data_IF_936990377643
#
_entry.id   IF_936990377643
#
_cell.length_a   1.000
_cell.length_b   1.000
_cell.length_c   1.000
_cell.angle_alpha   90.00
_cell.angle_beta   90.00
_cell.angle_gamma   90.00
#
_symmetry.space_group_name_H-M   'P 1'
#
loop_
_entity.id
_entity.type
_entity.pdbx_description
1 polymer ?
#
# COMPACT_ATOMS: atom_id res chain seq x y z
N UNK A 1 -49.49 12.62 11.72
CA UNK A 1 -50.62 12.89 11.99
C UNK A 1 -51.39 11.95 13.04
N UNK A 2 -51.80 12.11 14.63
CA UNK A 2 -52.12 10.58 15.16
C UNK A 2 -53.91 10.74 14.84
N UNK A 3 -53.77 9.09 14.18
CA UNK A 3 -55.17 8.56 13.89
C UNK A 3 -56.40 8.58 15.25
N UNK A 4 -55.88 9.01 16.26
CA UNK A 4 -57.03 9.48 17.45
C UNK A 4 -57.76 10.90 17.37
N UNK A 5 -56.93 11.48 16.89
CA UNK A 5 -57.42 12.74 16.31
C UNK A 5 -59.04 12.99 15.27
N UNK A 6 -58.10 11.95 13.82
CA UNK A 6 -59.26 11.83 13.07
C UNK A 6 -60.81 11.02 13.53
N UNK A 7 -60.50 10.14 14.67
CA UNK A 7 -61.75 9.28 14.86
C UNK A 7 -62.52 10.36 15.62
N UNK A 8 -62.06 11.32 16.81
CA UNK A 8 -62.79 12.20 17.61
C UNK A 8 -63.57 13.65 16.49
N UNK A 9 -62.71 13.76 15.41
CA UNK A 9 -63.97 15.14 14.38
C UNK A 9 -63.96 14.41 13.39
N UNK A 10 -64.63 13.35 13.54
CA UNK A 10 -65.56 12.88 12.52
C UNK A 10 -67.05 13.05 12.74
N UNK A 11 -67.70 12.54 13.94
CA UNK A 11 -69.35 13.25 14.03
C UNK A 11 -69.09 14.80 14.11
N UNK A 12 -68.26 15.43 14.84
CA UNK A 12 -68.28 16.80 14.53
C UNK A 12 -68.41 17.53 12.96
N UNK A 13 -67.48 17.12 12.02
CA UNK A 13 -67.69 17.30 10.60
C UNK A 13 -69.71 17.57 9.79
N UNK A 14 -69.91 16.62 10.71
CA UNK A 14 -71.45 16.72 10.17
C UNK A 14 -72.55 17.63 10.70
N UNK A 15 -71.94 18.57 11.60
CA UNK A 15 -72.64 20.00 11.87
C UNK A 15 -72.64 20.99 11.33
N UNK A 16 -73.49 21.55 10.35
CA UNK A 16 -73.02 22.57 9.68
C UNK A 16 -73.27 23.53 10.65
N UNK A 17 -71.99 24.46 10.98
CA UNK A 17 -71.96 25.51 11.29
C UNK A 17 -72.79 27.00 10.90
N UNK A 18 -73.87 27.70 11.39
CA UNK A 18 -73.94 28.19 11.14
C UNK A 18 -73.20 29.68 10.28
N UNK A 19 -73.54 30.50 9.75
CA UNK A 19 -72.81 31.34 8.88
C UNK A 19 -72.26 32.48 9.84
N UNK A 20 -72.83 32.84 10.90
CA UNK A 20 -72.49 33.79 11.67
C UNK A 20 -71.55 33.01 12.88
N UNK A 21 -71.87 31.79 13.48
CA UNK A 21 -70.98 31.74 14.11
C UNK A 21 -69.87 31.37 13.64
N UNK A 22 -69.78 30.93 12.64
CA UNK A 22 -68.59 30.84 11.83
C UNK A 22 -67.58 32.13 11.25
N UNK A 23 -68.03 33.42 11.24
CA UNK A 23 -67.59 34.07 11.46
C UNK A 23 -66.95 34.90 12.30
N UNK A 24 -67.72 34.86 13.49
CA UNK A 24 -67.76 35.26 14.83
C UNK A 24 -66.55 34.41 15.36
N UNK A 25 -66.10 33.52 15.09
CA UNK A 25 -65.11 32.64 15.42
C UNK A 25 -64.03 33.13 14.79
N UNK A 26 -64.16 33.18 13.24
CA UNK A 26 -63.10 33.41 12.59
C UNK A 26 -62.35 34.95 13.03
N UNK A 27 -63.52 35.80 13.26
CA UNK A 27 -63.32 36.85 13.87
C UNK A 27 -62.12 37.02 15.04
N UNK A 28 -62.38 36.04 16.21
CA UNK A 28 -61.81 35.78 17.37
C UNK A 28 -60.65 35.25 16.76
N UNK A 29 -60.71 34.40 16.00
CA UNK A 29 -58.96 34.14 15.73
C UNK A 29 -57.84 34.85 15.00
N UNK A 30 -58.56 35.86 14.27
CA UNK A 30 -57.63 37.12 13.25
C UNK A 30 -57.26 37.45 14.55
N UNK A 31 -58.10 38.06 15.46
CA UNK A 31 -58.02 39.05 16.65
C UNK A 31 -57.03 38.61 17.21
N UNK A 32 -56.69 36.94 17.64
CA UNK A 32 -55.64 36.21 18.53
C UNK A 32 -54.46 36.58 17.86
N UNK A 33 -54.96 35.71 16.58
CA UNK A 33 -53.44 35.88 15.69
C UNK A 33 -52.72 37.44 15.20
N UNK A 34 -53.28 38.26 15.31
CA UNK A 34 -53.13 39.86 14.98
C UNK A 34 -52.12 40.41 16.47
N UNK A 35 -52.69 39.87 17.50
CA UNK A 35 -52.37 40.35 18.88
C UNK A 35 -51.58 39.42 19.49
N UNK A 36 -51.19 38.12 18.93
CA UNK A 36 -49.87 37.62 19.03
C UNK A 36 -49.29 37.00 17.91
N UNK A 37 -48.50 37.96 17.14
CA UNK A 37 -48.08 37.73 16.15
C UNK A 37 -46.86 36.32 16.73
N UNK A 38 -46.75 35.39 16.09
CA UNK A 38 -45.17 34.77 16.12
C UNK A 38 -44.14 35.22 15.39
N UNK A 39 -43.24 35.24 16.59
CA UNK A 39 -41.98 35.89 16.33
C UNK A 39 -41.32 35.06 15.38
N UNK A 40 -40.77 35.95 13.84
CA UNK A 40 -40.27 34.71 12.71
C UNK A 40 -39.30 34.51 13.27
N UNK A 41 -39.20 33.24 14.19
CA UNK A 41 -37.82 32.79 14.42
C UNK A 41 -36.71 32.83 12.83
N UNK A 42 -36.05 32.84 12.50
CA UNK A 42 -35.94 32.80 11.18
C UNK A 42 -34.97 31.13 10.63
N UNK A 43 -36.16 30.81 9.78
CA UNK A 43 -35.83 29.53 9.47
C UNK A 43 -34.28 29.29 8.70
N UNK A 44 -33.19 29.37 9.60
CA UNK A 44 -32.00 29.15 9.12
C UNK A 44 -31.46 28.06 8.31
N UNK A 45 -32.22 28.55 6.62
CA UNK A 45 -32.39 27.18 5.63
C UNK A 45 -30.86 27.66 5.22
N UNK A 46 -30.47 26.07 5.38
CA UNK A 46 -29.04 25.53 4.96
C UNK A 46 -28.79 26.34 3.07
N UNK A 47 -29.82 26.26 2.91
CA UNK A 47 -29.79 26.72 1.46
C UNK A 47 -30.03 28.38 1.44
N UNK A 48 -30.12 29.36 2.32
CA UNK A 48 -29.88 30.57 2.61
C UNK A 48 -28.34 31.06 2.23
N UNK A 49 -27.28 30.19 3.10
CA UNK A 49 -25.86 30.07 3.72
C UNK A 49 -25.26 29.42 1.83
N UNK A 50 -25.43 28.26 2.01
CA UNK A 50 -25.08 27.90 0.38
C UNK A 50 -25.35 28.78 -0.54
N UNK A 51 -26.30 29.41 -0.86
CA UNK A 51 -27.13 30.71 -2.13
C UNK A 51 -26.76 32.12 -1.82
N UNK A 52 -25.90 32.24 -0.58
CA UNK A 52 -25.77 33.77 -0.59
C UNK A 52 -24.84 34.42 -1.40
N UNK A 53 -24.83 35.04 -2.21
CA UNK A 53 -23.98 35.88 -3.05
C UNK A 53 -22.51 36.43 -2.58
N UNK A 54 -22.31 36.63 -0.97
CA UNK A 54 -21.17 36.77 -0.37
C UNK A 54 -19.99 36.12 -0.16
N UNK A 55 -20.26 34.68 -0.35
CA UNK A 55 -19.22 33.81 -0.35
C UNK A 55 -18.54 32.83 -1.60
N UNK A 56 -19.08 33.67 -2.27
CA UNK A 56 -18.68 33.04 -4.01
C UNK A 56 -17.78 32.38 -4.21
N UNK A 57 -16.17 33.60 -4.21
CA UNK A 57 -14.76 32.68 -4.69
C UNK A 57 -14.74 31.49 -3.80
N UNK A 58 -14.66 31.29 -2.52
CA UNK A 58 -13.73 30.44 -1.65
C UNK A 58 -15.10 28.99 -1.88
N UNK A 59 -16.12 29.37 -1.63
CA UNK A 59 -17.17 28.04 -1.83
C UNK A 59 -16.79 27.42 -3.26
N UNK A 60 -17.13 27.92 -4.01
CA UNK A 60 -16.57 27.21 -5.79
C UNK A 60 -15.38 26.98 -5.92
N UNK A 61 -14.11 27.29 -5.07
CA UNK A 61 -12.91 27.00 -5.21
C UNK A 61 -13.11 25.63 -3.91
N UNK A 62 -14.19 25.31 -3.42
CA UNK A 62 -14.12 24.30 -2.09
C UNK A 62 -14.72 23.41 -2.77
N UNK A 63 -15.71 24.12 -3.70
CA UNK A 63 -17.15 22.57 -4.56
C UNK A 63 -16.41 22.41 -5.52
N UNK A 64 -15.16 22.92 -6.37
CA UNK A 64 -14.51 22.79 -7.46
C UNK A 64 -13.45 21.97 -7.17
N UNK A 65 -12.92 21.73 -5.67
CA UNK A 65 -11.96 20.97 -5.09
C UNK A 65 -12.53 19.37 -4.77
N UNK A 66 -13.97 19.59 -3.95
CA UNK A 66 -14.58 18.55 -3.91
C UNK A 66 -14.98 17.33 -5.22
N UNK A 67 -15.59 18.73 -6.17
CA UNK A 67 -16.18 17.95 -7.49
C UNK A 67 -15.01 17.25 -8.11
N UNK A 68 -13.63 18.11 -8.13
CA UNK A 68 -12.90 17.25 -8.63
C UNK A 68 -11.78 15.87 -7.94
N UNK A 69 -12.25 16.31 -6.70
CA UNK A 69 -11.71 14.99 -5.70
C UNK A 69 -12.76 13.71 -5.77
N UNK A 70 -14.07 14.12 -6.18
CA UNK A 70 -14.81 12.86 -6.52
C UNK A 70 -14.99 12.54 -7.94
N UNK A 71 -14.59 13.29 -8.99
CA UNK A 71 -14.64 12.68 -10.12
C UNK A 71 -12.77 11.90 -10.63
N UNK A 72 -12.01 12.54 -10.07
CA UNK A 72 -10.62 11.63 -9.50
C UNK A 72 -10.85 10.87 -8.69
N UNK A 73 -11.72 10.52 -7.69
CA UNK A 73 -12.05 9.21 -6.97
C UNK A 73 -12.32 8.45 -7.74
N UNK A 74 -13.63 9.10 -8.48
CA UNK A 74 -14.70 7.32 -9.05
C UNK A 74 -13.54 7.30 -9.95
N UNK A 75 -12.89 8.15 -11.19
CA UNK A 75 -11.22 7.27 -11.99
C UNK A 75 -10.22 6.62 -11.12
N UNK A 76 -10.42 6.70 -10.29
CA UNK A 76 -8.92 6.50 -9.74
C UNK A 76 -9.54 5.06 -9.13
N UNK A 77 -10.78 4.74 -8.54
CA UNK A 77 -11.15 3.55 -8.33
C UNK A 77 -11.31 2.85 -9.71
N UNK A 78 -11.86 2.97 -10.78
CA UNK A 78 -11.58 2.00 -11.84
C UNK A 78 -10.35 2.17 -12.60
N UNK A 79 -9.26 2.87 -12.15
CA UNK A 79 -8.10 2.86 -13.04
C UNK A 79 -7.52 1.53 -11.73
N UNK A 80 -7.61 1.11 -10.39
CA UNK A 80 -6.99 0.11 -10.22
C UNK A 80 -7.26 -0.98 -10.16
N UNK A 81 -8.13 -0.88 -11.35
CA UNK A 81 -8.76 -2.88 -12.40
C UNK A 81 -8.13 -2.30 -13.30
N UNK A 82 -7.69 -1.36 -13.89
CA UNK A 82 -7.05 -1.33 -15.03
C UNK A 82 -6.18 -2.63 -15.26
N UNK A 83 -6.00 -2.76 -16.63
CA UNK A 83 -4.70 -3.86 -17.17
C UNK A 83 -4.29 -3.07 -18.07
N UNK A 84 -2.87 -3.43 -17.97
CA UNK A 84 -1.93 -3.22 -19.36
C UNK A 84 -2.74 -3.28 -20.47
N UNK A 85 -2.76 -2.10 -21.61
CA UNK A 85 -3.32 -1.59 -22.78
C UNK A 85 -4.41 -0.87 -22.41
N UNK A 86 -4.79 -1.09 -20.94
CA UNK A 86 -6.52 -0.10 -20.96
C UNK A 86 -6.22 1.34 -20.86
N UNK A 87 -6.98 2.05 -21.07
CA UNK A 87 -7.04 3.94 -20.90
C UNK A 87 -6.62 4.58 -19.65
N UNK A 88 -7.10 3.99 -18.77
CA UNK A 88 -6.97 4.32 -17.13
C UNK A 88 -5.59 3.20 -16.76
N UNK A 89 -5.22 2.93 -17.46
CA UNK A 89 -3.91 2.08 -16.85
C UNK A 89 -2.93 3.29 -16.54
N UNK A 90 -2.55 4.05 -17.38
CA UNK A 90 -1.19 5.30 -16.68
C UNK A 90 -1.83 6.04 -15.72
N UNK A 91 -3.28 6.13 -15.14
CA UNK A 91 -3.80 6.58 -14.04
C UNK A 91 -3.17 5.54 -13.20
N UNK A 92 -3.36 4.80 -12.63
CA UNK A 92 -3.14 3.44 -12.14
C UNK A 92 -1.67 3.71 -11.69
N UNK A 93 -1.01 3.04 -12.77
CA UNK A 93 0.82 3.44 -12.40
C UNK A 93 1.15 4.85 -11.78
N UNK A 94 0.97 5.78 -13.04
CA UNK A 94 1.40 6.89 -12.47
C UNK A 94 0.96 8.11 -11.59
N UNK A 95 -0.26 7.25 -10.85
CA UNK A 95 -1.09 8.39 -9.95
C UNK A 95 -1.67 7.53 -8.53
N UNK A 96 -2.53 6.70 -8.77
CA UNK A 96 -3.14 5.80 -7.74
C UNK A 96 -1.40 4.99 -6.87
N UNK A 97 -0.85 4.34 -8.06
CA UNK A 97 0.39 3.66 -7.00
C UNK A 97 1.58 4.56 -6.52
N UNK A 98 1.84 6.05 -6.94
CA UNK A 98 2.65 6.89 -6.53
C UNK A 98 1.75 7.68 -4.98
N UNK A 99 0.66 7.57 -5.14
CA UNK A 99 0.03 8.07 -4.16
C UNK A 99 0.23 7.04 -2.65
N UNK A 100 0.42 6.04 -3.04
CA UNK A 100 0.09 4.44 -2.17
C UNK A 100 2.10 4.48 -2.17
N UNK A 101 2.75 5.19 -2.63
CA UNK A 101 4.08 5.06 -2.47
C UNK A 101 4.44 6.29 -1.44
N UNK A 102 3.58 7.23 -1.21
CA UNK A 102 3.98 8.86 -0.71
C UNK A 102 3.59 7.96 0.79
N UNK A 103 2.36 7.21 0.78
CA UNK A 103 1.72 6.98 2.16
C UNK A 103 2.96 6.07 2.40
N UNK A 104 3.50 5.22 1.87
CA UNK A 104 4.38 4.04 2.48
C UNK A 104 4.99 4.78 3.59
N UNK A 105 5.33 5.65 4.51
CA UNK A 105 6.20 6.34 5.17
C UNK A 105 7.48 5.36 5.43
N UNK A 106 7.17 4.24 6.05
CA UNK A 106 8.47 3.19 6.92
C UNK A 106 8.78 2.47 5.56
N UNK A 107 10.42 2.27 6.35
CA UNK A 107 11.06 0.84 5.04
C UNK A 107 10.31 0.03 5.36
N UNK A 108 9.83 -0.71 5.83
CA UNK A 108 8.97 -1.73 6.05
C UNK A 108 7.94 -1.51 4.54
N UNK A 109 6.95 -0.48 5.42
CA UNK A 109 5.85 -0.18 4.45
C UNK A 109 6.00 -0.18 2.76
N UNK A 110 7.49 0.42 2.55
CA UNK A 110 8.07 0.53 1.30
C UNK A 110 8.19 -0.76 0.53
N UNK A 111 9.09 -1.35 1.58
CA UNK A 111 8.98 -3.07 0.70
C UNK A 111 7.86 -4.12 0.60
N UNK A 112 6.93 -3.73 1.59
CA UNK A 112 5.77 -4.22 1.29
C UNK A 112 5.47 -4.00 -0.04
N UNK A 113 5.14 -2.58 0.22
CA UNK A 113 4.14 -2.38 -1.23
C UNK A 113 5.13 -2.78 -2.72
N UNK A 114 6.42 -2.37 -2.77
CA UNK A 114 7.28 -3.01 -3.76
C UNK A 114 6.84 -4.67 -4.10
N UNK A 115 6.68 -5.43 -3.23
CA UNK A 115 6.46 -6.41 -3.46
C UNK A 115 4.88 -6.69 -3.87
N UNK A 116 4.34 -6.06 -3.37
CA UNK A 116 2.69 -6.11 -3.58
C UNK A 116 2.53 -5.51 -4.95
N UNK A 117 3.41 -4.09 -5.36
CA UNK A 117 3.13 -4.54 -6.99
C UNK A 117 3.66 -4.83 -8.04
N UNK A 118 4.81 -5.89 -7.57
CA UNK A 118 5.60 -6.50 -8.14
C UNK A 118 4.45 -7.95 -8.24
N UNK A 119 4.26 -8.87 -7.22
CA UNK A 119 3.00 -9.36 -7.58
C UNK A 119 1.65 -8.74 -8.33
N UNK A 120 0.99 -7.47 -8.35
CA UNK A 120 0.03 -7.00 -9.13
C UNK A 120 0.39 -7.41 -10.60
N UNK A 121 1.49 -6.90 -10.64
CA UNK A 121 2.10 -7.15 -12.40
C UNK A 121 1.99 -8.64 -12.96
N UNK A 122 2.09 -9.52 -11.84
CA UNK A 122 1.99 -10.65 -12.49
C UNK A 122 0.35 -11.57 -12.35
N UNK A 123 -0.11 -10.90 -11.84
CA UNK A 123 -2.13 -11.52 -11.61
C UNK A 123 -2.88 -10.50 -12.68
N UNK A 124 -1.62 -9.18 -13.44
CA UNK A 124 -2.00 -8.51 -14.68
C UNK A 124 -1.91 -9.34 -15.31
N UNK A 125 -1.02 -9.96 -15.63
CA UNK A 125 -0.31 -10.82 -16.81
C UNK A 125 -1.26 -12.08 -16.91
N UNK A 126 -1.66 -12.53 -15.73
CA UNK A 126 -2.30 -14.25 -15.89
C UNK A 126 -3.55 -13.01 -16.06
N UNK A 127 -4.25 -12.26 -15.85
CA UNK A 127 -5.71 -12.33 -16.37
C UNK A 127 -5.84 -11.83 -17.91
N UNK A 128 -4.44 -11.12 -18.60
CA UNK A 128 -4.14 -10.86 -19.76
C UNK A 128 -4.59 -12.07 -20.76
N UNK A 129 -3.92 -12.88 -19.94
CA UNK A 129 -3.68 -14.38 -20.75
C UNK A 129 -4.85 -14.94 -20.63
N UNK A 130 -5.56 -15.53 -19.30
CA UNK A 130 -6.90 -15.69 -19.40
C UNK A 130 -7.64 -14.75 -20.29
N UNK A 131 -7.70 -13.52 -20.68
CA UNK A 131 -8.97 -12.75 -21.49
C UNK A 131 -8.43 -13.27 -22.70
N UNK A 132 -6.82 -13.66 -23.04
CA UNK A 132 -6.90 -13.69 -25.03
C UNK A 132 -6.20 -12.44 -25.21
N UNK A 133 -6.24 -11.47 -24.22
CA UNK A 133 -5.53 -9.70 -24.24
C UNK A 133 -3.97 -9.62 -24.42
N UNK A 134 -3.00 -10.34 -23.82
CA UNK A 134 -2.17 -11.03 -24.14
C UNK A 134 -1.39 -9.97 -25.36
N UNK A 135 -0.54 -8.86 -25.25
CA UNK A 135 0.11 -8.46 -26.97
C UNK A 135 1.53 -7.91 -26.47
N UNK A 136 2.25 -8.28 -27.09
CA UNK A 136 3.70 -7.49 -27.55
C UNK A 136 3.68 -6.74 -26.44
N UNK A 137 2.69 -5.10 -26.74
CA UNK A 137 3.17 -4.01 -26.23
C UNK A 137 2.74 -3.74 -24.13
N UNK A 138 1.45 -4.95 -24.29
CA UNK A 138 1.23 -4.88 -22.71
C UNK A 138 2.29 -5.77 -21.92
N UNK A 139 2.59 -6.87 -22.45
CA UNK A 139 3.51 -7.59 -22.29
C UNK A 139 4.94 -7.19 -21.85
N UNK A 140 5.39 -5.82 -22.55
CA UNK A 140 6.89 -5.00 -22.34
C UNK A 140 6.35 -4.51 -21.16
N UNK A 141 5.14 -3.50 -21.29
CA UNK A 141 4.61 -2.82 -20.40
C UNK A 141 4.87 -3.65 -18.57
N UNK A 142 4.07 -4.99 -18.68
CA UNK A 142 4.50 -5.81 -17.52
C UNK A 142 5.45 -6.37 -17.32
N UNK A 143 6.54 -6.64 -17.88
CA UNK A 143 8.00 -6.69 -18.13
C UNK A 143 8.93 -5.78 -17.16
N UNK A 144 8.80 -4.18 -17.87
CA UNK A 144 9.31 -2.98 -17.14
C UNK A 144 8.52 -2.89 -16.02
N UNK A 145 7.29 -2.56 -15.49
CA UNK A 145 6.76 -2.41 -14.43
C UNK A 145 7.23 -3.37 -13.09
N UNK A 146 7.00 -4.72 -13.20
CA UNK A 146 7.75 -5.53 -12.81
C UNK A 146 9.53 -5.73 -12.51
N UNK A 147 9.85 -5.37 -12.92
CA UNK A 147 11.36 -5.52 -13.26
C UNK A 147 11.87 -4.06 -12.11
N UNK A 148 10.80 -2.92 -12.59
CA UNK A 148 11.24 -1.69 -11.75
C UNK A 148 11.14 -2.11 -10.10
N UNK A 149 10.04 -3.16 -9.74
CA UNK A 149 9.06 -3.07 -8.92
C UNK A 149 10.24 -4.49 -8.13
N UNK A 150 10.96 -5.22 -8.85
CA UNK A 150 11.53 -6.26 -8.51
C UNK A 150 12.91 -5.74 -8.17
N UNK A 151 13.52 -4.63 -8.69
CA UNK A 151 14.99 -3.72 -8.86
C UNK A 151 14.52 -3.34 -7.08
N UNK A 152 13.41 -2.55 -6.99
CA UNK A 152 13.06 -1.65 -5.49
C UNK A 152 13.36 -2.76 -4.21
N UNK A 153 12.66 -4.28 -4.58
CA UNK A 153 12.72 -5.30 -3.31
C UNK A 153 14.33 -5.56 -3.24
N UNK A 154 14.78 -5.49 -4.51
CA UNK A 154 16.34 -6.25 -4.46
C UNK A 154 17.57 -5.00 -3.86
N UNK A 155 16.94 -3.72 -3.87
CA UNK A 155 17.98 -2.80 -3.48
C UNK A 155 17.50 -2.63 -1.88
N UNK A 156 16.14 -2.73 -1.44
CA UNK A 156 15.65 -2.96 0.21
C UNK A 156 16.40 -4.28 0.78
N UNK A 157 16.41 -5.27 0.42
CA UNK A 157 17.54 -6.53 0.22
C UNK A 157 18.72 -6.26 0.83
N UNK A 158 19.33 -5.83 -0.05
CA UNK A 158 20.79 -5.42 -0.04
C UNK A 158 20.58 -4.10 1.02
N UNK A 159 19.96 -3.14 1.03
CA UNK A 159 19.88 -2.25 2.17
C UNK A 159 19.81 -3.04 3.72
N UNK A 160 18.62 -3.67 3.72
CA UNK A 160 18.75 -4.56 5.08
C UNK A 160 20.19 -5.82 5.48
N UNK A 161 20.81 -6.01 4.67
CA UNK A 161 21.68 -6.71 4.66
C UNK A 161 23.28 -5.94 5.31
N UNK A 162 23.30 -4.34 4.76
CA UNK A 162 24.10 -3.89 5.25
C UNK A 162 24.11 -3.15 6.60
N UNK A 163 22.72 -2.75 7.01
CA UNK A 163 21.86 -2.81 8.17
C UNK A 163 22.61 -4.15 9.04
N UNK A 164 22.85 -4.66 9.21
CA UNK A 164 23.01 -6.43 9.48
C UNK A 164 21.87 -6.73 9.89
N UNK A 165 20.60 -6.90 8.89
CA UNK A 165 19.17 -7.24 9.60
C UNK A 165 19.23 -8.66 8.36
N UNK A 166 20.09 -9.67 8.58
CA UNK A 166 20.20 -10.59 7.57
C UNK A 166 18.91 -11.55 7.65
N UNK A 167 18.23 -11.71 8.55
CA UNK A 167 17.34 -12.39 9.02
C UNK A 167 15.94 -11.63 8.59
N UNK A 168 15.81 -10.42 8.16
CA UNK A 168 14.71 -9.55 7.13
C UNK A 168 15.37 -10.08 6.35
N UNK A 169 16.47 -9.45 5.61
CA UNK A 169 16.57 -9.45 4.61
C UNK A 169 16.29 -11.14 4.06
N UNK A 170 16.59 -12.41 4.35
CA UNK A 170 16.24 -13.68 4.17
C UNK A 170 15.13 -13.43 4.28
N UNK A 171 14.10 -13.61 5.29
CA UNK A 171 12.76 -13.46 4.90
C UNK A 171 12.13 -12.83 3.92
N UNK A 172 12.59 -11.61 3.40
CA UNK A 172 11.57 -10.65 2.41
C UNK A 172 11.87 -11.57 1.68
N UNK A 173 13.32 -12.00 0.94
CA UNK A 173 13.90 -12.68 -0.56
C UNK A 173 13.01 -14.14 -0.58
N UNK A 174 12.75 -15.15 0.53
CA UNK A 174 12.23 -15.85 0.92
C UNK A 174 10.75 -15.73 0.16
N UNK A 175 10.11 -14.86 1.36
CA UNK A 175 8.21 -14.90 1.01
C UNK A 175 8.62 -14.29 -0.30
N UNK A 176 9.06 -13.23 -1.14
CA UNK A 176 9.15 -12.89 -2.34
C UNK A 176 9.59 -14.09 -3.35
N UNK A 177 10.12 -14.71 -3.38
CA UNK A 177 10.67 -16.11 -3.91
C UNK A 177 9.19 -17.05 -4.23
N UNK A 178 8.67 -17.27 -2.99
CA UNK A 178 7.76 -17.94 -3.39
C UNK A 178 6.33 -17.68 -3.83
N UNK A 179 6.30 -16.18 -3.60
CA UNK A 179 5.44 -15.39 -4.53
C UNK A 179 5.45 -15.55 -5.61
N UNK A 180 6.67 -15.12 -6.70
CA UNK A 180 6.88 -15.17 -8.07
C UNK A 180 7.28 -16.92 -8.68
N UNK A 181 7.43 -17.34 -7.77
CA UNK A 181 7.16 -19.18 -8.05
C UNK A 181 6.15 -19.59 -7.96
N UNK A 182 4.76 -18.91 -7.37
CA UNK A 182 3.37 -19.28 -7.55
C UNK A 182 2.79 -18.36 -8.71
N UNK A 183 3.16 -17.46 -9.06
CA UNK A 183 2.51 -16.92 -9.94
C UNK A 183 3.28 -17.26 -11.44
N UNK A 184 4.88 -17.76 -11.43
CA UNK A 184 5.47 -18.51 -12.29
C UNK A 184 4.17 -20.02 -12.98
N UNK A 185 4.24 -20.58 -11.77
CA UNK A 185 3.11 -22.00 -12.17
C UNK A 185 1.44 -21.56 -12.15
N UNK A 186 1.21 -20.72 -12.05
CA UNK A 186 0.16 -20.19 -12.33
C UNK A 186 -0.28 -19.54 -13.90
N UNK A 187 0.88 -19.10 -14.32
CA UNK A 187 0.67 -18.58 -16.09
C UNK A 187 1.36 -20.07 -16.40
N UNK A 188 2.66 -20.76 -15.94
CA UNK A 188 2.69 -21.98 -16.95
C UNK A 188 1.17 -22.71 -17.21
N UNK A 189 0.26 -23.38 -16.06
CA UNK A 189 -0.26 -23.93 -16.23
C UNK A 189 -1.82 -23.10 -17.08
N UNK A 190 -2.08 -22.05 -16.97
CA UNK A 190 -2.65 -21.05 -18.12
C UNK A 190 -2.55 -21.22 -19.22
N UNK A 191 -1.04 -21.20 -19.56
CA UNK A 191 -0.77 -21.50 -21.05
C UNK A 191 -0.97 -22.77 -21.39
N UNK A 192 -0.55 -23.72 -20.63
CA UNK A 192 -0.80 -25.30 -20.78
C UNK A 192 -2.05 -25.41 -21.61
N UNK A 193 -3.02 -25.19 -20.27
CA UNK A 193 -4.66 -25.61 -20.53
C UNK A 193 -4.94 -24.81 -22.10
N UNK A 194 -4.31 -23.39 -22.23
CA UNK A 194 -4.75 -22.62 -23.29
C UNK A 194 -4.34 -23.68 -25.02
N UNK A 195 -2.92 -24.34 -24.70
CA UNK A 195 -2.11 -24.98 -25.89
C UNK A 195 -2.92 -26.10 -26.30
N UNK A 196 -3.83 -26.56 -25.40
CA UNK A 196 -4.85 -27.75 -26.06
C UNK A 196 -5.77 -27.44 -26.72
N UNK A 197 -6.09 -26.01 -26.82
CA UNK A 197 -7.45 -25.50 -27.48
C UNK A 197 -7.38 -24.92 -28.84
N UNK A 198 -6.30 -24.35 -29.49
CA UNK A 198 -6.19 -23.59 -30.65
C UNK A 198 -4.45 -23.68 -31.17
N UNK A 199 -4.39 -23.32 -32.61
CA UNK A 199 -2.97 -23.36 -33.23
C UNK A 199 -2.57 -21.60 -33.21
N UNK A 200 -3.95 -20.70 -32.92
CA UNK A 200 -3.05 -19.67 -33.21
C UNK A 200 -2.62 -18.80 -32.18
N UNK A 201 -1.93 -19.44 -31.34
CA UNK A 201 -1.45 -19.18 -29.89
C UNK A 201 0.47 -19.39 -29.30
N UNK A 202 1.14 -19.48 -30.81
CA UNK A 202 2.26 -19.19 -30.38
C UNK A 202 2.60 -18.24 -30.33
N UNK A 203 2.43 -16.64 -30.87
CA UNK A 203 2.67 -15.26 -30.14
C UNK A 203 2.27 -15.02 -29.05
N UNK A 204 1.32 -15.08 -28.00
CA UNK A 204 0.62 -15.51 -26.63
C UNK A 204 1.59 -16.13 -25.82
N UNK A 205 2.20 -17.75 -26.39
CA UNK A 205 3.12 -18.19 -25.70
C UNK A 205 4.70 -17.16 -25.58
N UNK A 206 4.95 -17.27 -26.61
CA UNK A 206 6.43 -16.42 -26.50
C UNK A 206 6.14 -15.09 -25.70
N UNK A 207 5.19 -14.24 -25.51
CA UNK A 207 4.94 -13.08 -24.72
C UNK A 207 4.55 -13.94 -23.31
N UNK A 208 4.25 -15.06 -22.83
CA UNK A 208 4.14 -15.22 -21.59
C UNK A 208 5.24 -16.08 -21.02
N UNK A 209 6.04 -16.88 -22.05
CA UNK A 209 7.60 -17.09 -21.38
C UNK A 209 8.63 -16.15 -21.12
N UNK A 210 8.41 -15.24 -22.17
CA UNK A 210 9.01 -14.20 -21.76
C UNK A 210 9.05 -13.36 -20.42
N UNK A 211 7.70 -13.19 -19.84
CA UNK A 211 7.68 -12.43 -18.70
C UNK A 211 7.58 -13.78 -17.58
N UNK A 212 7.75 -15.20 -17.85
CA UNK A 212 8.00 -16.42 -16.84
C UNK A 212 9.76 -16.13 -16.63
N UNK A 213 10.62 -15.99 -17.82
CA UNK A 213 11.59 -15.68 -18.19
C UNK A 213 12.32 -14.29 -17.46
N UNK A 214 11.58 -13.42 -17.52
CA UNK A 214 11.89 -12.44 -16.71
C UNK A 214 11.40 -11.93 -15.06
N UNK A 215 10.83 -13.45 -14.48
CA UNK A 215 10.80 -13.83 -13.41
C UNK A 215 11.69 -14.50 -12.51
N UNK A 216 12.33 -15.46 -13.65
CA UNK A 216 13.53 -16.04 -13.52
C UNK A 216 14.75 -15.59 -13.11
N UNK A 217 15.06 -14.72 -14.21
CA UNK A 217 16.07 -13.65 -13.69
C UNK A 217 16.16 -12.93 -12.88
N UNK A 218 14.75 -11.96 -12.39
CA UNK A 218 14.71 -11.66 -10.40
C UNK A 218 15.16 -12.36 -9.49
N UNK A 219 14.58 -13.92 -9.96
CA UNK A 219 15.16 -14.42 -8.39
C UNK A 219 15.77 -14.97 -8.73
N UNK A 220 16.66 -15.35 -9.56
CA UNK A 220 18.48 -15.45 -9.31
C UNK A 220 19.45 -14.45 -9.16
N UNK A 221 18.77 -13.26 -9.30
CA UNK A 221 19.57 -11.98 -9.24
C UNK A 221 19.15 -11.95 -7.58
N UNK A 222 18.17 -12.26 -7.26
CA UNK A 222 17.73 -12.00 -5.81
C UNK A 222 18.75 -13.08 -5.17
N UNK A 223 18.54 -14.36 -5.49
CA UNK A 223 19.46 -15.39 -4.51
C UNK A 223 20.82 -15.20 -4.56
N UNK A 224 21.58 -14.61 -5.78
CA UNK A 224 23.08 -13.72 -5.75
C UNK A 224 23.09 -12.72 -5.14
N UNK A 225 22.52 -11.97 -5.03
CA UNK A 225 22.42 -10.74 -3.70
C UNK A 225 22.77 -11.33 -2.35
N UNK A 226 21.69 -12.57 -1.88
CA UNK A 226 21.30 -12.86 -0.61
C UNK A 226 22.51 -13.78 -0.63
N UNK A 227 23.33 -14.72 -1.69
CA UNK A 227 24.78 -15.67 -1.20
C UNK A 227 25.78 -14.29 -0.93
N UNK A 228 26.15 -13.71 -1.90
CA UNK A 228 27.16 -12.96 -2.28
C UNK A 228 27.16 -12.18 -0.60
N UNK A 229 26.36 -11.55 0.21
CA UNK A 229 25.97 -10.95 1.03
C UNK A 229 26.64 -11.67 2.24
N UNK A 230 25.80 -13.35 2.29
CA UNK A 230 26.01 -13.93 3.52
C UNK A 230 27.43 -14.74 2.95
N UNK A 231 28.38 -14.83 1.93
CA UNK A 231 30.16 -14.64 1.97
C UNK A 231 30.76 -13.77 2.88
N UNK A 232 30.24 -12.44 2.15
CA UNK A 232 30.51 -11.08 2.89
C UNK A 232 31.16 -10.68 4.31
N UNK A 233 29.77 -11.58 4.77
CA UNK A 233 29.48 -11.42 6.29
C UNK A 233 30.58 -12.30 6.99
N UNK A 234 30.79 -13.53 6.26
CA UNK A 234 30.88 -14.68 6.87
C UNK A 234 32.53 -14.27 6.96
N UNK A 235 33.10 -13.65 5.93
CA UNK A 235 34.54 -13.64 5.68
C UNK A 235 34.64 -12.36 6.86
N UNK A 236 34.39 -11.22 7.08
CA UNK A 236 34.17 -10.06 7.71
C UNK A 236 34.42 -10.69 9.33
N UNK A 237 33.56 -11.68 9.82
CA UNK A 237 33.22 -12.29 10.84
C UNK A 237 34.69 -13.13 10.94
N UNK A 238 35.04 -13.75 10.27
CA UNK A 238 36.43 -14.55 10.10
C UNK A 238 37.53 -13.39 10.74
N UNK A 239 37.70 -12.40 9.49
CA UNK A 239 38.84 -11.28 10.08
C UNK A 239 38.82 -10.62 11.36
N UNK A 240 37.42 -10.70 12.13
CA UNK A 240 37.04 -9.83 13.28
C UNK A 240 38.22 -10.85 14.21
N UNK A 241 37.58 -12.44 14.03
CA UNK A 241 38.12 -13.36 14.62
C UNK A 241 39.71 -13.44 14.67
N UNK A 242 40.19 -13.41 13.68
CA UNK A 242 41.44 -13.36 13.30
C UNK A 242 42.17 -12.34 14.00
N UNK A 243 41.49 -11.60 13.89
CA UNK A 243 42.54 -10.19 14.47
C UNK A 243 42.39 -10.18 16.26
N UNK A 244 40.95 -10.69 16.95
CA UNK A 244 40.90 -11.28 17.95
C UNK A 244 42.20 -11.95 18.33
N UNK A 245 42.09 -13.26 18.00
CA UNK A 245 43.34 -14.00 18.23
C UNK A 245 44.60 -14.02 18.35
N UNK A 246 44.66 -13.08 17.35
CA UNK A 246 46.33 -12.06 17.34
C UNK A 246 46.47 -11.36 18.42
N UNK A 247 45.44 -10.94 18.87
CA UNK A 247 45.37 -10.00 20.29
C UNK A 247 45.74 -11.08 21.33
N UNK A 248 44.89 -11.83 21.88
CA UNK A 248 44.70 -13.02 22.98
C UNK A 248 45.99 -13.56 22.68
N UNK A 249 47.00 -14.09 21.18
CA UNK A 249 48.31 -14.53 21.57
C UNK A 249 49.33 -13.29 22.15
N UNK A 250 49.10 -12.22 21.62
CA UNK A 250 49.97 -11.17 22.20
C UNK A 250 49.67 -10.49 23.63
N UNK A 251 49.12 -10.95 24.45
CA UNK A 251 48.76 -10.93 25.45
C UNK A 251 49.34 -12.26 26.27
N UNK A 252 49.45 -13.63 25.94
CA UNK A 252 49.89 -14.74 26.19
C UNK A 252 51.30 -14.80 26.33
N UNK A 253 51.92 -14.16 24.88
CA UNK A 253 52.78 -14.09 25.20
C UNK A 253 54.09 -12.51 26.08
N UNK A 254 52.78 -11.78 26.44
CA UNK A 254 53.36 -10.78 27.52
C UNK A 254 53.44 -11.51 28.36
N UNK A 255 52.14 -12.49 29.22
CA UNK A 255 52.25 -12.61 30.58
C UNK A 255 53.13 -13.56 30.03
N UNK A 256 53.86 -14.76 29.48
CA UNK A 256 54.97 -15.67 29.87
C UNK A 256 56.10 -15.27 29.98
N UNK A 257 56.05 -13.64 29.01
CA UNK A 257 57.64 -13.21 29.45
C UNK A 257 57.46 -12.40 30.92
N UNK A 258 56.68 -12.27 31.18
CA UNK A 258 56.76 -11.00 32.63
C UNK A 258 56.71 -12.39 33.44
N UNK A 259 56.39 -13.81 33.31
CA UNK A 259 56.42 -14.75 34.64
C UNK A 259 57.37 -15.42 34.05
N UNK A 260 58.72 -15.03 33.69
CA UNK A 260 60.39 -15.69 32.87
C UNK A 260 61.01 -14.36 33.85
N UNK A 261 60.82 -13.43 33.66
CA UNK A 261 61.33 -12.23 34.18
C UNK A 261 61.23 -12.02 35.68
N UNK A 262 59.75 -12.27 36.32
CA UNK A 262 59.59 -12.58 37.79
C UNK A 262 60.61 -13.95 38.54
N UNK A 263 60.49 -14.93 37.97
CA UNK A 263 61.38 -16.29 38.36
C UNK A 263 63.03 -15.87 38.42
N UNK A 264 63.33 -15.10 37.15
CA UNK A 264 64.78 -14.58 37.09
C UNK A 264 65.13 -13.87 38.34
N UNK A 265 64.34 -12.72 38.70
CA UNK A 265 64.41 -11.88 39.95
C UNK A 265 64.56 -12.81 41.22
N UNK A 266 63.36 -13.59 41.58
CA UNK A 266 63.28 -14.46 42.37
C UNK A 266 64.68 -14.89 42.87
N UNK A 267 65.72 -15.70 42.09
CA UNK A 267 66.63 -16.65 42.27
C UNK A 267 68.06 -15.86 42.37
N UNK A 268 67.65 -14.58 41.46
CA UNK A 268 68.83 -13.78 42.27
C UNK A 268 68.81 -13.40 43.58
N UNK A 269 67.77 -12.68 44.30
CA UNK A 269 67.40 -12.63 45.20
C UNK A 269 68.09 -13.66 46.22
N UNK A 270 67.67 -14.79 46.16
CA UNK A 270 67.66 -16.49 46.70
C UNK A 270 69.09 -16.57 46.75
N UNK A 271 70.22 -15.93 46.43
CA UNK A 271 71.85 -16.45 45.83
C UNK A 271 72.23 -15.59 46.16
N UNK A 272 71.72 -14.43 46.82
CA UNK A 272 72.51 -12.99 47.43
C UNK A 272 72.58 -13.11 49.22
N UNK A 273 72.04 -14.35 50.03
CA UNK A 273 71.67 -14.41 50.90
C UNK A 273 72.63 -16.02 51.86
N UNK A 274 73.41 -16.25 51.11
CA UNK A 274 73.69 -17.28 51.51
C UNK A 274 75.67 -16.91 51.44
#
# INVERSE_FOLDING_TARGET
MNNNIKKILKPARRIKLEKEIKASIKGGVLMFMKNNPLTETPKFGFWKIIFSQKLKPAYISILSLVAVLLVSGAVSAQASLALPGDILYPVKVGVNEKVLQVLAFSDQAKIKLSVRLAETRLKEAEKLVVENRITKDNQMQINNNFSAKADEVSKSINKLNREKMENSAQKIADDFNKTLEIHTKVLEKIQQEKDKSDKARDKNRENVDSIINRVNSVRDKINADIKENKIKNEKKAEEIRQKANEQIQKIKDKIESNKAENNTENNIENNTEK
#
